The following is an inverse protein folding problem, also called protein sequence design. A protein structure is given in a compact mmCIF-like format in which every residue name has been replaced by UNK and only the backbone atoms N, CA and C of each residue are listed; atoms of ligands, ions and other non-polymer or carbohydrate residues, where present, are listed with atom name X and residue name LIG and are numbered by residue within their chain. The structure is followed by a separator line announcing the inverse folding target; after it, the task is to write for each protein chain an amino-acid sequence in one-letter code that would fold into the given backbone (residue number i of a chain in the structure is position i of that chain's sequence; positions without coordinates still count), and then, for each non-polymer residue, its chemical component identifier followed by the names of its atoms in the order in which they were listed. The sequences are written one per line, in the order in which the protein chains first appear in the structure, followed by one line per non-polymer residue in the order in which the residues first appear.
data_IF_757794057700
#
_entry.id   IF_757794057700
#
_cell.length_a   1.000
_cell.length_b   1.000
_cell.length_c   1.000
_cell.angle_alpha   90.00
_cell.angle_beta   90.00
_cell.angle_gamma   90.00
#
_symmetry.space_group_name_H-M   'P 1'
#
loop_
_entity.id
_entity.type
_entity.pdbx_description
1 polymer ?
#
# COMPACT_ATOMS: atom_id res chain seq x y z
N UNK A 1 -2.40 -3.34 -13.83
CA UNK A 1 -3.63 -3.59 -13.24
C UNK A 1 -4.44 -4.39 -13.58
N UNK A 2 -4.34 -5.02 -15.06
CA UNK A 2 -4.85 -5.59 -15.79
C UNK A 2 -5.58 -7.11 -15.55
N UNK A 3 -6.51 -7.45 -15.64
CA UNK A 3 -7.68 -8.56 -15.35
C UNK A 3 -7.58 -8.65 -14.44
N UNK A 4 -7.32 -7.38 -12.88
CA UNK A 4 -7.68 -7.40 -11.92
C UNK A 4 -9.07 -6.93 -11.38
N UNK A 5 -9.87 -8.56 -11.26
CA UNK A 5 -11.44 -7.55 -10.71
C UNK A 5 -11.26 -6.90 -9.10
N UNK A 6 -10.48 -7.34 -8.43
CA UNK A 6 -10.83 -6.67 -7.07
C UNK A 6 -9.40 -5.99 -7.13
N UNK A 7 -9.42 -4.89 -6.57
CA UNK A 7 -8.06 -4.33 -5.83
C UNK A 7 -7.55 -3.73 -4.70
N UNK A 8 -7.21 -4.24 -4.08
CA UNK A 8 -6.16 -3.82 -2.74
C UNK A 8 -5.12 -2.52 -2.28
N UNK A 9 -5.45 -1.35 -2.33
CA UNK A 9 -4.11 -0.34 -1.88
C UNK A 9 -3.56 -0.35 -0.78
N UNK A 10 -2.64 -0.98 0.08
CA UNK A 10 -2.13 -0.27 1.09
C UNK A 10 -0.65 0.41 1.49
N UNK A 11 -1.02 1.78 1.38
CA UNK A 11 -0.08 3.14 1.96
C UNK A 11 0.09 2.76 3.07
N UNK A 12 1.53 2.72 3.17
CA UNK A 12 2.31 2.82 4.43
C UNK A 12 2.44 0.75 5.29
N UNK A 13 2.75 0.38 3.59
CA UNK A 13 2.77 -0.95 3.91
C UNK A 13 3.28 -1.49 5.52
N UNK A 14 4.22 -1.14 5.73
CA UNK A 14 4.96 -1.59 6.83
C UNK A 14 5.83 -2.33 6.71
N UNK A 15 5.48 -3.83 7.28
CA UNK A 15 6.61 -5.23 6.96
C UNK A 15 5.46 -5.98 6.14
N UNK A 16 4.44 -5.60 5.51
CA UNK A 16 3.28 -6.11 4.81
C UNK A 16 1.84 -6.95 5.06
N UNK A 17 1.98 -6.75 6.70
CA UNK A 17 0.98 -7.30 7.96
C UNK A 17 -0.34 -7.26 7.09
N UNK A 18 -0.62 -6.12 6.44
CA UNK A 18 -2.38 -5.97 6.30
C UNK A 18 -2.46 -6.77 4.84
N UNK A 19 -1.40 -6.66 3.59
CA UNK A 19 -1.75 -7.45 2.37
C UNK A 19 -1.19 -9.05 2.81
N UNK A 20 -0.99 -9.34 3.99
CA UNK A 20 -0.72 -10.79 4.53
C UNK A 20 -2.08 -11.44 5.04
N UNK A 21 -2.71 -10.28 5.61
CA UNK A 21 -4.25 -10.37 6.30
C UNK A 21 -4.90 -10.97 4.94
N UNK A 22 -5.26 -10.19 3.85
CA UNK A 22 -6.14 -10.52 2.57
C UNK A 22 -5.74 -11.60 2.53
N UNK A 23 -5.07 -12.37 1.98
CA UNK A 23 -4.12 -13.62 1.34
C UNK A 23 -4.44 -14.76 2.45
N UNK A 24 -3.79 -14.62 3.95
CA UNK A 24 -3.72 -15.72 5.04
C UNK A 24 -4.42 -15.20 5.82
N UNK A 25 -6.36 -14.91 5.96
CA UNK A 25 -6.52 -14.58 6.93
C UNK A 25 -6.29 -15.56 8.15
N UNK A 26 -6.74 -16.66 8.24
CA UNK A 26 -6.47 -17.73 9.07
C UNK A 26 -5.68 -17.44 9.87
N UNK A 27 -4.02 -16.81 9.54
CA UNK A 27 -3.11 -16.44 10.96
C UNK A 27 -3.56 -15.24 11.43
N UNK A 28 -4.86 -14.55 11.46
CA UNK A 28 -4.58 -13.42 11.61
C UNK A 28 -6.65 -13.57 12.47
N UNK A 29 -6.82 -14.43 12.34
CA UNK A 29 -8.37 -14.89 13.35
C UNK A 29 -9.47 -13.58 13.90
N UNK A 30 -8.89 -12.71 14.05
CA UNK A 30 -9.58 -11.90 15.08
C UNK A 30 -9.30 -10.24 14.55
N UNK A 31 -8.67 -10.16 13.41
CA UNK A 31 -8.02 -8.94 12.37
C UNK A 31 -9.40 -8.20 12.35
N UNK A 32 -9.21 -6.68 12.95
CA UNK A 32 -10.70 -6.19 12.48
C UNK A 32 -10.82 -5.61 11.08
N UNK A 33 -9.44 -5.75 10.42
CA UNK A 33 -9.92 -5.61 8.73
C UNK A 33 -10.72 -6.95 7.86
N UNK A 34 -10.65 -8.14 8.67
CA UNK A 34 -11.14 -8.99 7.89
C UNK A 34 -12.58 -8.97 7.86
N UNK A 35 -13.34 -8.43 8.74
CA UNK A 35 -14.98 -8.00 8.13
C UNK A 35 -15.37 -7.00 7.30
N UNK A 36 -14.15 -6.02 6.63
CA UNK A 36 -13.96 -5.42 5.67
C UNK A 36 -13.80 -5.80 3.99
N UNK A 37 -12.17 -6.68 4.36
CA UNK A 37 -12.27 -7.48 3.11
C UNK A 37 -13.35 -8.54 2.75
N UNK A 38 -14.02 -9.16 3.75
CA UNK A 38 -15.38 -9.79 3.11
C UNK A 38 -16.30 -9.34 2.93
N UNK A 39 -16.26 -7.97 3.40
CA UNK A 39 -17.57 -6.99 2.69
C UNK A 39 -17.21 -6.71 1.42
N UNK A 40 -16.15 -6.14 1.42
CA UNK A 40 -15.64 -5.44 0.06
C UNK A 40 -15.73 -6.80 -1.36
N UNK A 41 -14.72 -8.01 -0.93
CA UNK A 41 -13.98 -8.59 -1.86
C UNK A 41 -14.73 -10.14 -1.38
N UNK A 42 -15.48 -10.31 -0.62
CA UNK A 42 -16.63 -11.65 -0.38
C UNK A 42 -15.12 -12.51 -0.04
N UNK A 43 -15.29 -14.16 -0.89
CA UNK A 43 -14.41 -14.67 0.05
C UNK A 43 -13.18 -14.73 -1.20
N UNK A 44 -13.04 -14.06 -2.37
CA UNK A 44 -12.28 -13.81 -3.74
C UNK A 44 -10.97 -13.52 -3.48
N UNK A 45 -10.46 -13.57 -2.56
CA UNK A 45 -8.85 -12.99 -1.99
C UNK A 45 -8.01 -13.57 -3.10
N UNK A 46 -7.80 -14.27 -3.86
CA UNK A 46 -7.29 -14.80 -5.04
C UNK A 46 -7.66 -13.98 -6.57
N UNK A 47 -8.51 -13.05 -6.24
CA UNK A 47 -8.93 -12.18 -7.58
C UNK A 47 -8.44 -10.65 -7.49
N UNK A 48 -8.21 -10.67 -6.15
CA UNK A 48 -7.84 -9.18 -5.71
C UNK A 48 -6.41 -9.14 -5.77
N UNK A 49 -6.33 -8.23 -6.97
CA UNK A 49 -4.60 -7.43 -6.65
C UNK A 49 -4.48 -6.78 -5.50
N UNK A 50 -3.41 -6.46 -5.27
CA UNK A 50 -3.04 -5.78 -4.18
C UNK A 50 -1.06 -4.98 -4.60
N UNK A 51 -1.40 -3.82 -4.33
CA UNK A 51 -0.36 -3.12 -4.29
C UNK A 51 -0.48 -2.08 -2.88
N UNK A 52 0.98 -2.26 -2.55
CA UNK A 52 1.93 -1.70 -1.46
C UNK A 52 3.00 -0.81 -1.65
N UNK A 53 2.80 0.03 -1.05
CA UNK A 53 3.84 1.38 -0.71
C UNK A 53 4.53 1.37 0.06
N UNK A 54 5.67 1.10 0.50
CA UNK A 54 6.48 1.25 1.68
C UNK A 54 7.54 2.74 1.52
N UNK A 55 8.04 3.23 2.16
CA UNK A 55 9.27 4.67 2.47
C UNK A 55 10.15 4.03 2.29
N UNK A 56 9.99 3.61 3.85
CA UNK A 56 11.43 2.94 4.80
C UNK A 56 12.25 1.75 4.15
N UNK A 57 13.13 2.72 3.53
CA UNK A 57 14.19 1.53 2.73
C UNK A 57 14.42 0.45 3.78
N UNK A 58 14.50 0.05 5.28
CA UNK A 58 14.76 -0.81 6.03
C UNK A 58 14.06 -1.85 5.89
N UNK A 59 12.55 -1.78 5.31
CA UNK A 59 12.07 -2.88 4.88
C UNK A 59 12.12 -3.38 3.93
N UNK A 60 12.60 -3.10 2.97
CA UNK A 60 12.91 -3.21 1.54
C UNK A 60 13.42 -5.04 1.07
N UNK A 61 14.52 -5.37 2.10
CA UNK A 61 14.49 -6.65 1.65
C UNK A 61 13.93 -7.53 2.04
N UNK A 62 12.97 -7.59 3.47
CA UNK A 62 12.24 -8.31 3.80
C UNK A 62 10.67 -8.07 2.63
N UNK A 63 10.12 -7.07 2.13
CA UNK A 63 9.01 -6.37 1.39
C UNK A 63 9.40 -7.18 0.09
N UNK A 64 10.85 -7.34 -0.40
CA UNK A 64 11.15 -8.12 -1.65
C UNK A 64 10.71 -9.50 -1.36
N UNK A 65 11.03 -10.14 -0.07
CA UNK A 65 10.68 -11.30 0.14
C UNK A 65 9.77 -11.95 0.10
N UNK A 66 8.74 -11.22 0.64
CA UNK A 66 7.26 -10.99 0.61
C UNK A 66 6.68 -10.88 -0.38
N UNK A 67 6.78 -10.19 -1.54
CA UNK A 67 6.45 -9.73 -2.49
C UNK A 67 6.74 -11.28 -3.46
N UNK A 68 7.52 -11.81 -3.45
CA UNK A 68 8.18 -13.19 -4.16
C UNK A 68 7.48 -14.50 -3.28
N UNK A 69 7.12 -14.24 -2.26
CA UNK A 69 6.29 -15.26 -1.30
C UNK A 69 5.23 -15.29 -1.90
N UNK A 70 4.38 -13.96 -2.14
CA UNK A 70 3.20 -14.09 -2.63
C UNK A 70 2.89 -14.35 -3.95
N UNK A 71 4.07 -14.41 -5.33
CA UNK A 71 3.89 -14.34 -6.20
C UNK A 71 4.43 -16.19 -6.60
N UNK A 72 4.86 -16.50 -6.15
CA UNK A 72 5.49 -18.28 -5.99
C UNK A 72 3.45 -18.76 -5.48
N UNK A 73 2.99 -18.12 -4.56
CA UNK A 73 1.32 -18.32 -4.87
C UNK A 73 0.56 -18.22 -5.44
N UNK A 74 0.63 -17.52 -6.42
CA UNK A 74 -0.11 -16.82 -7.35
C UNK A 74 -0.66 -15.80 -7.53
N UNK A 75 -0.77 -15.01 -6.16
CA UNK A 75 -1.35 -13.58 -5.59
C UNK A 75 -0.62 -12.70 -6.36
N UNK A 76 -1.46 -11.79 -6.80
CA UNK A 76 -0.72 -10.78 -7.61
C UNK A 76 -0.54 -9.77 -6.69
N UNK A 77 0.41 -9.80 -5.91
CA UNK A 77 1.42 -8.82 -4.93
C UNK A 77 2.26 -8.08 -5.87
N UNK A 78 2.11 -6.59 -5.99
CA UNK A 78 3.11 -5.57 -6.50
C UNK A 78 3.28 -4.38 -4.97
N UNK A 79 4.94 -4.15 -4.39
CA UNK A 79 5.04 -3.40 -3.32
C UNK A 79 6.24 -2.64 -3.96
N UNK A 80 5.92 -1.23 -3.93
CA UNK A 80 6.79 0.08 -4.60
C UNK A 80 7.73 0.11 -3.00
N UNK A 81 8.61 -0.59 -2.77
CA UNK A 81 9.71 -0.41 -1.97
C UNK A 81 10.21 0.62 -1.88
N UNK A 82 10.60 1.63 -0.72
CA UNK A 82 11.81 2.75 -0.80
C UNK A 82 11.27 3.97 -1.75
N UNK A 83 9.62 3.39 -1.42
CA UNK A 83 8.59 4.68 -2.34
C UNK A 83 7.59 5.37 -1.27
N UNK A 84 7.50 7.13 -1.16
CA UNK A 84 6.53 7.48 -0.88
C UNK A 84 5.34 7.45 -1.44
N UNK A 85 4.31 7.82 -0.60
CA UNK A 85 2.99 8.10 -0.93
C UNK A 85 2.83 9.30 -0.80
N UNK A 86 2.36 10.37 -1.84
CA UNK A 86 2.61 11.96 -1.97
C UNK A 86 1.72 12.63 -2.64
N UNK A 87 1.09 13.64 -3.09
CA UNK A 87 0.35 14.47 -3.57
C UNK A 87 1.49 14.98 -4.47
N UNK A 88 2.66 14.76 -5.14
CA UNK A 88 3.73 14.94 -6.08
C UNK A 88 4.82 14.13 -6.09
N UNK A 89 4.95 13.86 -7.30
CA UNK A 89 6.11 12.77 -8.26
C UNK A 89 7.46 13.77 -8.05
N UNK A 90 8.44 13.66 -6.45
CA UNK A 90 9.77 14.06 -6.55
C UNK A 90 10.51 13.14 -5.62
N UNK A 91 11.93 13.67 -5.40
CA UNK A 91 12.29 13.07 -4.46
C UNK A 91 11.95 13.79 -2.94
N UNK A 92 11.86 12.95 -1.97
CA UNK A 92 11.20 13.74 -0.71
C UNK A 92 12.31 13.00 0.25
N UNK A 93 12.57 13.75 1.31
CA UNK A 93 12.84 13.61 2.39
C UNK A 93 12.38 12.98 3.42
N UNK A 94 12.66 11.84 3.83
CA UNK A 94 11.98 11.07 4.83
C UNK A 94 12.88 10.82 5.73
N UNK A 95 12.67 10.69 6.85
CA UNK A 95 13.39 10.45 8.59
C UNK A 95 13.12 9.46 8.70
N UNK A 96 14.43 7.98 9.28
CA UNK A 96 14.76 6.88 9.60
C UNK A 96 14.87 7.00 10.95
N UNK A 97 14.59 6.03 11.98
CA UNK A 97 15.33 5.63 13.51
C UNK A 97 15.85 3.91 13.32
N UNK A 98 16.97 4.35 12.83
CA UNK A 98 17.87 2.92 12.59
C UNK A 98 17.77 2.58 14.55
N UNK A 99 18.15 1.03 14.35
CA UNK A 99 17.98 0.61 15.78
C UNK A 99 16.59 0.54 16.42
N UNK A 100 15.53 0.96 15.74
CA UNK A 100 14.45 0.73 16.11
C UNK A 100 13.68 -0.55 15.45
N UNK A 101 14.28 -1.79 15.53
CA UNK A 101 14.18 -3.03 14.25
C UNK A 101 12.59 -3.50 15.36
N UNK A 102 12.70 -3.36 17.07
CA UNK A 102 12.17 -4.46 17.45
C UNK A 102 11.02 -3.92 17.67
N UNK A 103 10.49 -2.48 17.30
CA UNK A 103 9.28 -2.20 17.09
C UNK A 103 8.77 -1.48 15.58
N UNK A 104 9.20 -2.75 14.70
CA UNK A 104 9.10 -2.35 13.22
C UNK A 104 9.61 -0.92 12.34
N UNK A 105 10.49 -0.48 13.80
CA UNK A 105 11.09 1.14 12.90
C UNK A 105 9.74 2.28 13.35
N UNK A 106 8.71 2.30 14.27
CA UNK A 106 7.73 3.13 14.56
C UNK A 106 8.36 4.43 14.95
N UNK A 107 7.94 5.56 13.84
CA UNK A 107 7.77 6.70 13.83
C UNK A 107 9.10 7.18 12.99
N UNK A 108 9.35 6.73 12.00
CA UNK A 108 9.77 7.09 10.64
C UNK A 108 8.26 7.63 9.94
N UNK A 109 8.91 9.05 9.34
CA UNK A 109 8.08 9.90 8.81
C UNK A 109 8.56 11.33 7.72
N UNK A 110 7.80 11.67 7.07
CA UNK A 110 8.09 12.51 5.92
C UNK A 110 7.98 13.62 7.33
N UNK A 111 7.79 14.10 8.08
CA UNK A 111 8.10 15.05 8.88
C UNK A 111 9.39 15.34 9.68
N UNK A 112 10.44 16.38 9.57
CA UNK A 112 11.22 16.71 10.44
C UNK A 112 10.76 16.39 12.01
N UNK A 113 12.34 15.07 12.33
CA UNK A 113 11.90 15.18 13.98
C UNK A 113 13.29 14.73 14.39
N UNK A 114 13.27 15.35 15.81
CA UNK A 114 14.88 15.68 15.63
C UNK A 114 15.34 13.85 16.22
N UNK A 115 16.22 13.58 15.92
CA UNK A 115 17.09 12.67 16.29
C UNK A 115 17.09 11.29 15.40
N UNK A 116 16.33 11.92 14.20
CA UNK A 116 16.26 10.74 12.89
C UNK A 116 17.49 10.59 11.91
N UNK A 117 17.53 9.55 11.15
CA UNK A 117 18.65 9.55 9.82
C UNK A 117 17.78 9.97 8.93
N UNK A 118 18.26 11.17 8.20
CA UNK A 118 17.69 11.43 6.89
C UNK A 118 18.25 10.56 5.79
N UNK A 119 17.38 10.33 4.81
CA UNK A 119 17.45 9.29 3.78
C UNK A 119 16.31 9.82 2.36
N UNK A 120 16.78 9.98 1.82
CA UNK A 120 16.25 10.63 0.44
C UNK A 120 15.54 9.47 -1.05
N UNK A 121 13.76 9.82 -0.39
CA UNK A 121 13.02 8.17 -1.22
C UNK A 121 12.31 8.93 -2.43
N UNK A 122 12.77 8.50 -4.03
CA UNK A 122 11.05 8.89 -4.70
C UNK A 122 9.39 9.02 -3.86
N UNK A 123 8.99 9.75 -4.34
CA UNK A 123 7.56 9.51 -3.82
C UNK A 123 6.65 9.85 -5.19
N UNK A 124 5.66 9.14 -5.58
CA UNK A 124 4.18 8.87 -6.09
C UNK A 124 3.57 10.47 -6.13
N UNK A 125 2.79 10.91 -6.98
CA UNK A 125 1.53 11.45 -7.14
C UNK A 125 0.84 10.22 -6.57
N UNK A 126 -0.49 10.37 -5.60
CA UNK A 126 -1.40 8.78 -5.60
C UNK A 126 -2.06 9.60 -6.47
N UNK A 127 -2.75 10.33 -6.71
CA UNK A 127 -4.33 10.81 -7.51
C UNK A 127 -3.84 10.15 -8.95
N UNK A 128 -2.72 11.28 -9.58
CA UNK A 128 -2.48 10.83 -11.15
C UNK A 128 -1.84 8.75 -11.33
N UNK A 129 -1.40 8.41 -9.98
CA UNK A 129 -0.97 7.36 -10.06
C UNK A 129 -2.32 6.09 -10.16
N UNK A 130 -3.18 6.58 -9.67
CA UNK A 130 -4.47 6.18 -8.93
C UNK A 130 -5.40 6.11 -10.79
N UNK A 131 -5.46 7.31 -10.99
CA UNK A 131 -5.83 7.37 -12.35
C UNK A 131 -5.31 6.56 -13.79
N UNK A 132 -4.22 6.98 -13.73
CA UNK A 132 -3.52 6.63 -15.13
C UNK A 132 -3.31 4.74 -14.88
N UNK A 133 -3.30 4.04 -13.56
CA UNK A 133 -3.00 2.79 -12.73
C UNK A 133 -4.62 1.72 -12.67
N UNK A 134 -4.98 2.31 -11.89
CA UNK A 134 -6.22 2.05 -11.38
C UNK A 134 -7.79 1.92 -12.30
N UNK A 135 -8.04 3.54 -12.50
CA UNK A 135 -9.05 3.90 -13.74
C UNK A 135 -8.92 2.83 -14.91
N UNK A 136 -7.71 3.15 -15.25
CA UNK A 136 -7.52 3.03 -16.98
C UNK A 136 -7.13 1.35 -16.63
N UNK A 137 -7.38 0.51 -15.76
CA UNK A 137 -7.13 -0.79 -16.24
C UNK A 137 -8.27 -1.73 -16.80
N UNK A 138 -7.87 -2.56 -17.47
CA UNK A 138 -8.80 -3.54 -17.98
C UNK A 138 -9.23 -4.35 -16.76
N UNK A 139 -10.73 -4.21 -16.68
CA UNK A 139 -11.30 -4.71 -16.25
C UNK A 139 -12.13 -6.73 -16.51
N UNK A 140 -11.39 -7.46 -16.01
CA UNK A 140 -12.33 -9.14 -16.92
C UNK A 140 -13.58 -8.91 -17.73
N UNK A 141 -13.61 -9.31 -18.40
CA UNK A 141 -14.75 -9.59 -19.34
C UNK A 141 -15.40 -10.54 -18.28
N UNK A 142 -17.14 -10.03 -18.86
CA UNK A 142 -17.98 -11.02 -17.37
C UNK A 142 -18.02 -10.28 -16.26
N UNK A 143 -17.44 -9.78 -16.14
CA UNK A 143 -17.95 -9.33 -14.40
C UNK A 143 -18.57 -7.56 -14.56
N UNK A 144 -20.15 -7.86 -13.91
CA UNK A 144 -20.58 -6.10 -14.06
C UNK A 144 -20.23 -5.27 -12.92
N UNK A 145 -18.87 -5.46 -12.12
CA UNK A 145 -18.58 -4.71 -11.25
C UNK A 145 -17.34 -4.77 -10.47
N UNK A 146 -16.47 -3.91 -10.34
CA UNK A 146 -15.27 -3.90 -9.80
C UNK A 146 -15.05 -3.32 -8.48
N UNK A 147 -14.31 -3.56 -7.29
CA UNK A 147 -14.20 -2.84 -6.03
C UNK A 147 -12.83 -2.41 -5.80
N UNK A 148 -12.44 -1.10 -5.38
CA UNK A 148 -11.21 -0.95 -4.83
C UNK A 148 -11.00 -0.32 -3.56
N UNK A 149 -10.37 -0.85 -2.00
CA UNK A 149 -10.17 -0.76 -1.19
C UNK A 149 -8.83 0.09 -0.92
N UNK A 150 -8.90 1.00 -0.35
CA UNK A 150 -7.34 1.39 -0.09
C UNK A 150 -7.22 1.55 1.57
N UNK A 151 -6.16 1.38 2.21
CA UNK A 151 -5.74 1.96 3.38
C UNK A 151 -4.33 2.75 3.60
N UNK A 152 -5.05 3.94 4.35
CA UNK A 152 -3.88 4.48 4.81
C UNK A 152 -3.44 4.73 5.99
N UNK A 153 -1.88 4.70 6.12
CA UNK A 153 -1.15 4.46 7.27
C UNK A 153 0.24 5.05 7.13
N UNK A 154 0.14 6.47 6.47
CA UNK A 154 1.56 6.90 5.60
C UNK A 154 1.86 7.84 6.78
N UNK A 155 2.36 7.56 8.07
CA UNK A 155 3.14 8.25 8.61
C UNK A 155 3.47 9.90 8.66
N UNK A 156 1.93 10.52 8.72
CA UNK A 156 1.66 12.21 8.97
C UNK A 156 1.60 12.28 7.99
N UNK A 157 1.16 12.14 6.20
CA UNK A 157 1.13 12.36 5.21
C UNK A 157 -0.31 12.40 4.96
N UNK A 158 -1.33 11.28 5.50
CA UNK A 158 -2.73 10.93 5.13
C UNK A 158 -3.60 12.17 4.99
N UNK A 159 -3.56 13.05 6.14
CA UNK A 159 -4.40 14.06 5.35
C UNK A 159 -4.54 15.06 4.34
N UNK A 160 -3.26 15.03 3.68
CA UNK A 160 -2.79 15.49 2.75
C UNK A 160 -2.99 14.73 1.29
N UNK A 161 -2.52 13.33 1.11
CA UNK A 161 -3.13 12.14 0.44
C UNK A 161 -4.87 12.00 0.22
N UNK A 162 -5.19 12.33 1.34
CA UNK A 162 -7.16 11.83 1.39
C UNK A 162 -7.17 12.92 0.39
N UNK A 163 -6.86 14.12 0.81
CA UNK A 163 -7.84 15.36 0.53
C UNK A 163 -7.29 15.79 -0.99
N UNK A 164 -6.31 15.79 -1.55
CA UNK A 164 -5.63 14.92 -2.88
C UNK A 164 -6.61 14.38 -3.50
N UNK A 165 -6.70 12.92 -3.17
CA UNK A 165 -7.34 12.28 -3.44
C UNK A 165 -8.74 12.41 -3.78
N UNK A 166 -9.73 13.18 -2.71
CA UNK A 166 -11.29 13.84 -2.89
C UNK A 166 -11.24 14.91 -3.91
N UNK A 167 -10.21 15.34 -4.20
CA UNK A 167 -10.51 16.96 -5.06
C UNK A 167 -9.82 16.84 -6.19
N UNK A 168 -9.12 15.48 -6.40
CA UNK A 168 -8.52 14.71 -7.50
C UNK A 168 -9.73 14.54 -8.95
N UNK A 169 -11.06 14.00 -8.12
CA UNK A 169 -12.26 13.22 -8.76
C UNK A 169 -13.62 13.99 -8.34
N UNK A 170 -13.69 15.07 -7.64
CA UNK A 170 -14.96 15.93 -7.86
C UNK A 170 -15.24 16.89 -9.40
N UNK A 171 -15.78 16.52 -10.20
CA UNK A 171 -16.29 17.43 -11.41
C UNK A 171 -17.15 18.36 -10.82
#
# INVERSE_FOLDING_TARGET
LDGCRYVYIDMGTNIGVQIRKLYEPHLYPNADVLPLFKQIFANHSDEVCSVGFEANPLHDKYLKEFENYCLKRNWRVKIFTSTAVSTVEKNLTFYTEPGNEGNNQWGASLHALNKKTNITVPSIDIASWFKKTVLNRKIPAGFASSKIMMKTDIEGHDPFVLVHLMLSFVT
#
